data_IF_638344086362
#
_entry.id   IF_638344086362
#
_cell.length_a   1.000
_cell.length_b   1.000
_cell.length_c   1.000
_cell.angle_alpha   90.00
_cell.angle_beta   90.00
_cell.angle_gamma   90.00
#
_symmetry.space_group_name_H-M   'P 1'
#
loop_
_entity.id
_entity.type
_entity.pdbx_description
1 polymer ?
#
# COMPACT_ATOMS: atom_id res chain seq x y z
N UNK A 1 29.55 10.55 43.33
CA UNK A 1 28.76 10.34 42.47
C UNK A 1 28.36 8.21 42.43
N UNK A 2 26.65 8.63 42.59
CA UNK A 2 26.19 7.59 43.30
C UNK A 2 25.72 6.80 41.94
N UNK A 3 26.64 5.51 42.16
CA UNK A 3 26.11 4.27 40.55
C UNK A 3 24.02 4.31 41.05
N UNK A 4 23.63 3.94 39.75
CA UNK A 4 22.23 3.86 39.86
C UNK A 4 23.09 2.72 38.97
N UNK A 5 22.63 1.39 39.51
CA UNK A 5 22.59 0.24 39.14
C UNK A 5 21.55 -0.16 37.57
N UNK A 6 21.53 -0.63 36.63
CA UNK A 6 20.92 -0.19 35.30
C UNK A 6 20.02 -1.07 35.36
N UNK A 7 18.38 -1.06 35.54
CA UNK A 7 17.39 -1.54 35.65
C UNK A 7 17.67 -2.34 34.36
N UNK A 8 16.61 -4.01 34.39
CA UNK A 8 16.76 -4.84 33.51
C UNK A 8 15.27 -4.30 32.81
N UNK A 9 15.40 -4.10 31.23
CA UNK A 9 14.24 -3.91 30.34
C UNK A 9 13.35 -4.84 30.56
N UNK A 10 12.64 -4.73 29.62
CA UNK A 10 11.53 -5.94 29.35
C UNK A 10 11.52 -6.18 28.09
N UNK A 11 10.89 -7.75 28.69
CA UNK A 11 11.08 -9.18 27.28
C UNK A 11 9.95 -8.52 26.59
N UNK A 12 10.16 -8.43 25.17
CA UNK A 12 9.26 -8.72 24.33
C UNK A 12 8.55 -9.80 23.34
N UNK A 13 7.51 -9.94 23.45
CA UNK A 13 6.80 -11.30 23.45
C UNK A 13 6.36 -10.64 22.10
N UNK A 14 6.78 -10.79 20.71
CA UNK A 14 6.30 -10.93 19.59
C UNK A 14 4.90 -11.66 18.84
N UNK A 15 4.12 -10.95 17.78
CA UNK A 15 3.49 -11.77 17.06
C UNK A 15 3.84 -12.96 16.26
N UNK A 16 4.95 -12.92 16.11
CA UNK A 16 5.87 -13.61 14.62
C UNK A 16 6.19 -15.14 14.95
N UNK A 17 5.77 -15.50 13.93
CA UNK A 17 5.50 -17.13 13.85
C UNK A 17 7.22 -17.18 13.65
N UNK A 18 7.93 -18.30 13.40
CA UNK A 18 8.95 -18.70 13.51
C UNK A 18 9.01 -19.29 12.06
N UNK A 19 8.36 -20.43 11.78
CA UNK A 19 8.41 -21.02 10.46
C UNK A 19 7.81 -20.20 9.31
N UNK A 20 6.87 -19.16 9.67
CA UNK A 20 6.21 -18.50 8.46
C UNK A 20 7.21 -17.49 8.29
N UNK A 21 8.07 -16.94 8.84
CA UNK A 21 9.19 -16.02 9.07
C UNK A 21 10.37 -16.57 8.13
N UNK A 22 10.56 -17.91 8.27
CA UNK A 22 11.82 -18.91 7.85
C UNK A 22 11.31 -18.72 6.17
N UNK A 23 10.03 -19.03 6.05
CA UNK A 23 9.30 -19.33 4.74
C UNK A 23 9.31 -17.94 4.13
N UNK A 24 9.18 -16.89 4.11
CA UNK A 24 8.58 -15.62 3.86
C UNK A 24 10.45 -15.27 3.52
N UNK A 25 11.38 -15.29 4.45
CA UNK A 25 12.60 -14.66 4.21
C UNK A 25 13.17 -15.91 2.73
N UNK A 26 13.05 -16.85 2.80
CA UNK A 26 13.50 -18.21 1.42
C UNK A 26 12.57 -17.09 0.45
N UNK A 27 11.48 -17.43 0.26
CA UNK A 27 10.66 -16.73 -0.57
C UNK A 27 10.70 -15.73 -0.99
N UNK A 28 10.89 -14.42 -0.48
CA UNK A 28 11.77 -13.03 -0.80
C UNK A 28 12.67 -13.11 -1.38
N UNK A 29 14.24 -14.16 -0.73
CA UNK A 29 15.13 -14.15 -1.46
C UNK A 29 15.21 -14.83 -2.71
N UNK A 30 14.49 -15.90 -2.98
CA UNK A 30 14.53 -16.82 -4.32
C UNK A 30 13.86 -15.41 -5.30
N UNK A 31 13.20 -14.56 -4.78
CA UNK A 31 12.60 -13.90 -5.78
C UNK A 31 13.27 -12.35 -6.31
N UNK A 32 14.08 -12.06 -5.14
CA UNK A 32 14.80 -10.99 -5.28
C UNK A 32 16.05 -11.64 -6.49
N UNK A 33 16.48 -13.16 -6.04
CA UNK A 33 17.52 -12.93 -7.04
C UNK A 33 17.09 -13.51 -8.18
N UNK A 34 15.92 -14.19 -8.32
CA UNK A 34 15.27 -14.28 -10.15
C UNK A 34 14.56 -12.74 -10.61
N UNK A 35 14.51 -12.01 -9.92
CA UNK A 35 14.11 -10.61 -11.04
C UNK A 35 15.21 -9.52 -10.52
N UNK A 36 16.54 -10.05 -10.53
CA UNK A 36 18.16 -9.49 -9.68
C UNK A 36 17.46 -8.46 -9.32
N UNK A 37 16.54 -7.58 -7.94
CA UNK A 37 16.02 -6.77 -7.77
C UNK A 37 17.22 -6.49 -6.68
N UNK A 38 17.32 -5.04 -6.04
CA UNK A 38 18.40 -4.40 -5.08
C UNK A 38 17.66 -4.46 -3.84
N UNK A 39 16.43 -4.86 -3.44
CA UNK A 39 15.65 -4.86 -2.48
C UNK A 39 14.30 -5.14 -2.47
N UNK A 40 13.74 -5.69 -1.18
CA UNK A 40 12.28 -6.22 -1.03
C UNK A 40 11.93 -6.34 0.49
N UNK A 41 10.25 -7.11 0.44
CA UNK A 41 9.86 -7.18 1.80
C UNK A 41 8.94 -7.96 1.75
N UNK A 42 8.80 -8.80 2.31
CA UNK A 42 7.09 -9.54 2.38
C UNK A 42 6.51 -9.77 3.96
N UNK A 43 5.60 -9.32 3.92
CA UNK A 43 4.64 -9.46 5.16
C UNK A 43 3.68 -10.23 5.00
N UNK A 44 3.37 -10.78 6.01
CA UNK A 44 2.03 -11.92 6.41
C UNK A 44 1.28 -11.46 7.46
N UNK A 45 0.19 -11.01 7.41
CA UNK A 45 -0.82 -10.54 8.66
C UNK A 45 -2.39 -11.70 8.64
N UNK A 46 -2.32 -11.63 9.74
CA UNK A 46 -3.59 -12.45 10.34
C UNK A 46 -5.04 -11.40 10.09
N UNK A 47 -5.56 -11.87 9.74
CA UNK A 47 -6.82 -10.99 8.67
C UNK A 47 -7.91 -10.67 9.88
N UNK A 48 -8.09 -11.13 10.79
CA UNK A 48 -9.01 -10.73 12.11
C UNK A 48 -8.81 -9.94 13.07
N UNK A 49 -7.20 -10.43 13.50
CA UNK A 49 -6.61 -9.88 14.48
C UNK A 49 -5.14 -8.65 14.37
N UNK A 50 -4.99 -8.64 13.13
CA UNK A 50 -3.89 -7.72 12.72
C UNK A 50 -2.77 -8.40 12.83
N UNK A 51 -2.50 -9.26 13.54
CA UNK A 51 -0.89 -9.47 14.21
C UNK A 51 0.08 -9.95 13.13
N UNK A 52 1.04 -9.43 13.02
CA UNK A 52 1.51 -9.90 11.77
C UNK A 52 2.91 -11.32 12.46
N UNK A 53 2.38 -11.67 11.47
CA UNK A 53 2.94 -13.38 11.60
C UNK A 53 4.60 -13.32 11.00
N UNK A 54 4.40 -12.56 10.02
CA UNK A 54 6.11 -12.64 9.32
C UNK A 54 6.12 -10.95 8.66
N UNK A 55 7.40 -10.40 8.46
CA UNK A 55 7.68 -9.54 8.32
C UNK A 55 8.87 -9.61 7.91
N UNK A 56 9.84 -10.19 6.68
CA UNK A 56 11.15 -9.94 5.67
C UNK A 56 11.56 -8.92 5.03
N UNK A 57 12.71 -8.27 4.73
CA UNK A 57 12.94 -7.71 4.89
C UNK A 57 14.59 -7.77 4.18
N UNK A 58 14.86 -7.79 2.77
CA UNK A 58 16.02 -8.09 2.34
C UNK A 58 16.66 -7.10 1.66
N UNK A 59 17.85 -6.72 1.77
CA UNK A 59 18.87 -5.38 0.60
C UNK A 59 19.80 -5.81 0.30
N UNK A 60 20.59 -6.09 -0.44
CA UNK A 60 21.20 -6.22 -1.62
C UNK A 60 22.62 -5.51 -1.31
N UNK A 61 24.16 -5.83 -0.57
CA UNK A 61 25.12 -5.34 -0.23
C UNK A 61 25.82 -5.57 -1.86
N UNK A 62 25.58 -3.81 -2.45
CA UNK A 62 26.18 -3.47 -3.64
C UNK A 62 25.20 -4.06 -5.01
N UNK A 63 25.79 -3.93 -5.74
CA UNK A 63 25.13 -4.34 -7.34
C UNK A 63 25.14 -6.33 -7.23
N UNK A 64 26.42 -6.47 -6.61
CA UNK A 64 25.99 -8.07 -6.90
C UNK A 64 26.42 -8.88 -5.74
N UNK A 65 26.41 -8.72 -4.57
CA UNK A 65 26.32 -9.00 -3.27
C UNK A 65 25.28 -9.83 -2.68
N UNK A 66 25.75 -10.43 -1.79
CA UNK A 66 24.50 -11.21 -0.77
C UNK A 66 22.89 -10.27 -0.26
N UNK A 67 22.31 -10.63 -0.34
CA UNK A 67 21.06 -10.11 0.69
C UNK A 67 21.21 -10.55 1.68
N UNK A 68 20.90 -9.33 2.82
CA UNK A 68 21.15 -8.96 4.13
C UNK A 68 19.82 -8.41 4.55
N UNK A 69 19.61 -8.63 5.93
CA UNK A 69 18.41 -7.79 6.59
C UNK A 69 18.97 -6.24 6.61
N UNK A 70 18.74 -5.59 6.44
CA UNK A 70 19.49 -3.82 6.39
C UNK A 70 18.93 -2.89 6.82
N UNK A 71 17.54 -3.02 6.57
CA UNK A 71 16.65 -1.87 6.77
C UNK A 71 15.03 -2.51 6.79
N UNK A 72 13.99 -1.82 7.22
CA UNK A 72 12.90 -2.33 7.35
C UNK A 72 11.96 -1.67 6.37
N UNK A 73 11.99 -2.33 5.59
CA UNK A 73 11.56 -2.08 3.79
C UNK A 73 9.82 -1.62 4.00
N UNK A 74 9.53 -2.72 4.95
CA UNK A 74 7.91 -2.90 5.52
C UNK A 74 7.69 -1.50 5.91
N UNK A 75 8.21 -0.92 6.97
CA UNK A 75 8.10 0.19 7.99
C UNK A 75 8.34 1.62 7.03
N UNK A 76 9.69 1.11 6.52
CA UNK A 76 10.77 2.82 6.42
C UNK A 76 10.98 3.08 5.29
N UNK A 77 10.22 2.47 4.00
CA UNK A 77 10.24 2.80 2.88
C UNK A 77 8.31 2.70 2.25
N UNK A 78 8.65 4.47 2.10
CA UNK A 78 7.19 4.75 1.65
C UNK A 78 7.47 5.18 -0.26
N UNK A 79 6.63 4.03 -1.05
CA UNK A 79 6.82 4.40 -2.61
C UNK A 79 5.19 4.55 -3.00
N UNK A 80 5.68 4.75 -5.13
CA UNK A 80 4.07 4.93 -5.43
C UNK A 80 4.29 3.19 -5.98
N UNK A 81 2.57 2.93 -5.21
CA UNK A 81 2.36 1.53 -4.72
C UNK A 81 2.08 0.98 -6.23
N UNK A 82 1.39 1.65 -6.95
CA UNK A 82 1.80 1.57 -8.84
C UNK A 82 -0.25 0.52 -8.30
N UNK A 83 0.02 -0.22 -9.65
CA UNK A 83 -1.26 -1.08 -9.50
C UNK A 83 -2.02 -1.39 -8.22
N UNK A 84 -1.93 -1.92 -7.32
CA UNK A 84 -1.75 -2.45 -6.15
C UNK A 84 -3.17 -1.25 -5.80
N UNK A 85 -2.79 0.30 -5.93
CA UNK A 85 -3.44 1.44 -5.02
C UNK A 85 -4.67 1.03 -5.90
N UNK A 86 -5.08 0.52 -7.35
CA UNK A 86 -6.25 0.66 -7.86
C UNK A 86 -7.50 0.24 -7.52
N UNK A 87 -7.38 -0.72 -5.93
CA UNK A 87 -8.24 -1.15 -4.86
C UNK A 87 -8.93 -0.38 -4.56
N UNK A 88 -8.15 1.09 -4.43
CA UNK A 88 -8.64 2.45 -3.14
C UNK A 88 -9.78 3.12 -4.43
N UNK A 89 -8.73 3.13 -6.18
CA UNK A 89 -9.77 3.88 -6.82
C UNK A 89 -11.30 2.74 -7.36
N UNK A 90 -10.65 1.51 -7.19
CA UNK A 90 -11.64 0.75 -7.20
C UNK A 90 -13.08 1.04 -6.25
N UNK A 91 -13.09 1.06 -4.98
CA UNK A 91 -14.02 1.42 -4.31
C UNK A 91 -14.16 3.07 -3.88
N UNK A 92 -13.68 4.22 -4.67
CA UNK A 92 -13.75 5.58 -4.85
C UNK A 92 -15.02 5.68 -6.00
N UNK A 93 -14.25 4.60 -6.92
CA UNK A 93 -15.82 5.24 -8.30
C UNK A 93 -16.96 4.08 -7.96
N UNK A 94 -17.04 3.52 -6.68
CA UNK A 94 -18.20 2.34 -6.61
C UNK A 94 -18.51 2.95 -5.37
N UNK A 95 -18.45 3.30 -4.41
CA UNK A 95 -19.05 3.88 -3.45
C UNK A 95 -18.92 5.55 -3.21
N UNK A 96 -18.10 6.40 -3.22
CA UNK A 96 -18.26 7.63 -3.61
C UNK A 96 -18.66 8.23 -5.07
N UNK A 97 -18.08 7.86 -6.34
CA UNK A 97 -18.73 8.08 -7.45
C UNK A 97 -19.79 7.77 -7.93
N UNK A 98 -20.62 6.50 -7.03
CA UNK A 98 -21.95 5.74 -7.78
C UNK A 98 -21.66 4.96 -8.98
N UNK A 99 -20.80 4.82 -9.61
CA UNK A 99 -20.16 4.24 -10.70
C UNK A 99 -20.75 2.75 -10.65
N UNK A 100 -21.70 2.81 -12.03
CA UNK A 100 -22.21 1.01 -12.09
C UNK A 100 -21.50 0.58 -13.00
N UNK A 101 -21.02 -1.04 -12.17
CA UNK A 101 -19.95 -1.86 -12.59
C UNK A 101 -20.06 -2.13 -14.64
N UNK A 102 -21.15 -1.81 -15.01
CA UNK A 102 -21.52 -1.90 -16.38
C UNK A 102 -21.11 -0.66 -17.18
N UNK A 103 -20.40 0.33 -16.34
CA UNK A 103 -19.86 1.51 -16.83
C UNK A 103 -18.74 1.53 -18.05
N UNK A 104 -18.39 1.27 -19.46
CA UNK A 104 -17.39 0.59 -19.95
C UNK A 104 -16.99 2.59 -20.77
N UNK A 105 -15.25 1.92 -20.65
CA UNK A 105 -14.75 3.34 -21.51
C UNK A 105 -14.05 2.45 -22.97
N UNK A 106 -13.85 2.77 -23.63
CA UNK A 106 -12.97 2.70 -24.88
C UNK A 106 -11.27 2.85 -24.55
N UNK A 107 -10.28 1.71 -24.05
CA UNK A 107 -9.32 1.67 -23.87
C UNK A 107 -8.04 1.41 -25.11
N UNK A 108 -8.74 2.01 -26.21
CA UNK A 108 -7.98 2.06 -26.91
C UNK A 108 -6.85 0.45 -26.79
N UNK A 109 -7.60 -0.67 -26.94
CA UNK A 109 -6.42 -1.94 -26.94
C UNK A 109 -5.62 -1.88 -26.01
N UNK A 110 -5.65 -0.49 -25.03
CA UNK A 110 -4.40 -0.07 -24.29
C UNK A 110 -3.29 0.68 -25.16
N UNK A 111 -3.64 0.92 -26.13
CA UNK A 111 -2.30 2.13 -26.57
C UNK A 111 -2.26 3.17 -26.37
N UNK A 112 -1.30 4.36 -26.01
CA UNK A 112 -1.28 5.28 -25.63
C UNK A 112 -2.43 6.34 -25.99
N UNK A 113 -3.06 6.93 -24.64
CA UNK A 113 -3.97 7.95 -25.06
C UNK A 113 -3.88 8.99 -24.14
N UNK A 114 -4.35 9.92 -24.51
CA UNK A 114 -4.52 11.70 -23.53
C UNK A 114 -5.35 11.28 -22.94
N UNK A 115 -5.84 11.90 -21.57
CA UNK A 115 -6.73 11.55 -20.35
C UNK A 115 -6.55 12.90 -19.90
N UNK A 116 -7.59 13.99 -20.26
CA UNK A 116 -7.48 15.40 -19.78
C UNK A 116 -5.98 16.12 -19.83
N UNK A 117 -5.70 16.37 -19.03
CA UNK A 117 -4.02 17.30 -19.54
C UNK A 117 -2.98 15.95 -19.52
N UNK A 118 -3.41 14.86 -18.82
CA UNK A 118 -2.48 13.99 -18.55
C UNK A 118 -2.21 12.82 -20.41
N UNK A 119 -0.93 12.83 -20.92
CA UNK A 119 -0.36 12.26 -22.30
C UNK A 119 -0.01 10.91 -21.62
N UNK A 120 0.15 9.86 -22.76
CA UNK A 120 0.56 8.66 -22.70
C UNK A 120 0.15 8.22 -21.88
N UNK A 121 -1.07 8.08 -21.36
CA UNK A 121 -1.35 6.54 -20.24
C UNK A 121 -1.96 5.39 -21.36
N UNK A 122 -1.10 4.55 -20.60
CA UNK A 122 -1.60 3.41 -21.61
C UNK A 122 -1.38 2.07 -20.90
N UNK A 123 -1.75 1.17 -21.21
CA UNK A 123 -1.87 -0.22 -20.69
C UNK A 123 -0.64 -1.13 -20.67
N UNK A 124 -0.35 -2.44 -19.47
CA UNK A 124 0.77 -2.76 -19.89
C UNK A 124 0.82 -3.86 -20.85
N UNK A 125 -0.39 -4.35 -21.07
CA UNK A 125 -0.75 -5.13 -22.16
C UNK A 125 -1.69 -4.64 -23.17
N UNK A 126 -1.74 -4.99 -24.54
CA UNK A 126 -2.52 -4.78 -25.54
C UNK A 126 -4.29 -5.84 -24.99
N UNK A 127 -4.83 -5.22 -25.27
CA UNK A 127 -6.39 -5.52 -24.47
C UNK A 127 -7.24 -5.63 -25.44
N UNK A 128 -8.45 -5.51 -24.86
CA UNK A 128 -10.08 -5.25 -25.72
C UNK A 128 -10.34 -2.96 -25.86
N UNK A 129 -10.92 -3.22 -27.27
CA UNK A 129 -11.52 -1.78 -27.18
C UNK A 129 -11.97 -1.18 -26.16
N UNK A 130 -12.61 -1.72 -26.08
CA UNK A 130 -14.06 -1.50 -25.27
C UNK A 130 -14.30 -2.42 -24.36
N UNK A 131 -13.99 -2.12 -22.63
CA UNK A 131 -14.29 -2.87 -21.53
C UNK A 131 -14.84 -2.28 -20.13
N UNK A 132 -15.73 -3.17 -19.72
CA UNK A 132 -16.10 -2.94 -18.49
C UNK A 132 -15.51 -2.32 -17.04
N UNK A 133 -16.26 -2.14 -16.12
CA UNK A 133 -15.25 -2.21 -14.99
C UNK A 133 -14.73 -4.22 -14.36
N UNK A 134 -15.11 -4.93 -14.74
CA UNK A 134 -15.30 -5.88 -14.64
C UNK A 134 -13.69 -6.50 -15.11
N UNK A 135 -13.70 -6.28 -16.36
CA UNK A 135 -12.65 -6.47 -17.57
C UNK A 135 -11.08 -5.49 -16.60
N UNK A 136 -12.09 -4.21 -16.86
CA UNK A 136 -10.76 -2.96 -16.11
C UNK A 136 -10.03 -3.84 -15.12
N UNK A 137 -10.63 -4.36 -14.39
CA UNK A 137 -9.96 -4.90 -13.26
C UNK A 137 -8.93 -6.33 -12.97
N UNK A 138 -10.01 -7.47 -14.21
CA UNK A 138 -8.88 -7.93 -14.47
C UNK A 138 -7.63 -8.06 -15.24
N UNK A 139 -7.50 -7.07 -16.34
CA UNK A 139 -6.78 -6.60 -17.05
C UNK A 139 -5.69 -5.34 -16.42
N UNK A 140 -6.01 -4.80 -15.56
CA UNK A 140 -5.64 -3.84 -14.55
C UNK A 140 -5.10 -2.70 -15.35
N UNK A 141 -6.35 -2.25 -16.34
CA UNK A 141 -6.17 -1.05 -17.12
C UNK A 141 -6.35 -0.04 -16.78
N UNK A 142 -4.62 0.79 -16.96
CA UNK A 142 -4.64 2.53 -16.43
C UNK A 142 -5.73 3.17 -17.31
N UNK A 143 -5.85 3.00 -18.78
CA UNK A 143 -6.58 3.90 -19.42
C UNK A 143 -8.11 3.74 -18.86
N UNK A 144 -8.59 2.82 -18.40
CA UNK A 144 -9.63 2.68 -17.85
C UNK A 144 -10.32 3.63 -16.78
N UNK A 145 -9.13 3.33 -15.90
CA UNK A 145 -8.95 4.12 -14.55
C UNK A 145 -8.59 5.51 -14.58
N UNK A 146 -8.27 5.68 -15.54
CA UNK A 146 -7.55 7.17 -15.32
C UNK A 146 -8.99 7.82 -16.25
N UNK A 147 -9.60 7.42 -17.50
CA UNK A 147 -10.93 7.88 -17.66
C UNK A 147 -12.10 8.15 -17.08
N UNK A 148 -12.20 7.01 -16.16
CA UNK A 148 -13.17 6.81 -14.79
C UNK A 148 -13.08 7.73 -14.02
N UNK A 149 -12.13 8.03 -13.07
CA UNK A 149 -11.43 9.18 -11.90
C UNK A 149 -11.28 10.12 -12.80
N UNK A 150 -11.03 11.03 -13.87
CA UNK A 150 -11.04 12.01 -14.76
C UNK A 150 -12.40 12.68 -14.74
N UNK A 151 -13.00 11.80 -15.42
CA UNK A 151 -15.11 12.07 -15.79
C UNK A 151 -15.23 12.30 -14.44
N UNK A 152 -15.19 11.79 -13.56
CA UNK A 152 -16.03 11.94 -12.11
C UNK A 152 -15.68 13.15 -11.60
N UNK A 153 -14.13 13.23 -11.39
CA UNK A 153 -13.52 14.56 -10.46
C UNK A 153 -12.71 15.15 -10.90
N UNK A 154 -12.19 15.31 -12.23
CA UNK A 154 -11.59 16.17 -13.16
C UNK A 154 -12.54 17.14 -13.71
N UNK A 155 -13.10 16.67 -14.37
CA UNK A 155 -14.32 17.77 -15.21
C UNK A 155 -14.95 18.09 -14.41
N UNK A 156 -15.77 17.46 -13.28
CA UNK A 156 -16.64 18.03 -12.18
C UNK A 156 -15.64 18.94 -11.55
N UNK A 157 -14.66 19.05 -11.30
CA UNK A 157 -13.58 19.65 -10.62
C UNK A 157 -13.90 19.50 -8.92
N UNK A 158 -14.07 18.04 -8.89
CA UNK A 158 -14.26 17.63 -7.66
C UNK A 158 -12.86 17.20 -6.71
N UNK A 159 -11.69 16.94 -7.74
CA UNK A 159 -10.35 17.05 -6.64
C UNK A 159 -10.12 16.43 -5.44
N UNK A 160 -11.03 17.65 -4.80
CA UNK A 160 -10.81 17.64 -3.51
C UNK A 160 -11.86 16.79 -2.57
N UNK A 161 -12.71 15.92 -3.51
CA UNK A 161 -13.71 15.14 -2.89
C UNK A 161 -13.04 13.96 -2.69
N UNK A 162 -12.27 13.77 -4.04
CA UNK A 162 -11.41 12.55 -4.41
C UNK A 162 -10.12 12.34 -3.38
N UNK A 163 -9.50 13.07 -2.85
CA UNK A 163 -8.60 13.02 -1.92
C UNK A 163 -9.05 12.83 -0.64
N UNK A 164 -10.39 13.36 0.09
CA UNK A 164 -10.65 13.38 0.74
C UNK A 164 -11.63 12.05 1.30
N UNK A 165 -12.32 11.21 0.42
CA UNK A 165 -12.25 10.05 0.11
C UNK A 165 -11.35 9.03 0.63
N UNK A 166 -10.19 9.15 -0.20
CA UNK A 166 -8.69 8.39 0.31
C UNK A 166 -8.43 8.33 1.76
N UNK A 167 -8.69 10.11 2.13
CA UNK A 167 -7.93 10.24 3.58
C UNK A 167 -8.90 9.79 5.12
N UNK A 168 -10.48 10.21 4.54
CA UNK A 168 -11.29 10.03 5.39
C UNK A 168 -11.89 8.50 5.79
N UNK A 169 -12.59 7.95 4.43
CA UNK A 169 -12.83 6.32 4.15
C UNK A 169 -11.86 5.82 4.33
N UNK A 170 -11.19 6.03 3.59
CA UNK A 170 -10.30 4.99 3.43
C UNK A 170 -8.82 4.94 3.80
N UNK A 171 -8.74 5.94 4.31
CA UNK A 171 -7.61 5.93 5.93
C UNK A 171 -6.00 5.73 5.48
N UNK A 172 -6.01 6.31 4.23
CA UNK A 172 -5.10 5.95 3.44
C UNK A 172 -4.16 7.60 3.82
N UNK A 173 -4.00 8.22 3.88
CA UNK A 173 -3.35 9.77 4.12
C UNK A 173 -2.96 9.36 5.60
N UNK A 174 -3.25 8.19 6.43
CA UNK A 174 -2.16 8.45 7.70
C UNK A 174 -1.76 7.08 8.20
N UNK A 175 -0.93 7.03 9.03
CA UNK A 175 0.04 6.10 9.29
C UNK A 175 -1.17 4.84 10.55
N UNK A 176 -0.86 3.95 10.59
CA UNK A 176 -1.41 2.90 10.79
C UNK A 176 -1.10 2.51 12.75
N UNK A 177 -0.12 3.04 12.88
CA UNK A 177 0.18 3.08 14.31
C UNK A 177 1.36 2.43 14.56
N UNK A 178 2.31 2.60 14.04
CA UNK A 178 3.59 1.89 14.05
C UNK A 178 4.72 2.81 13.76
N UNK A 179 4.62 3.75 14.38
CA UNK A 179 5.75 4.89 14.09
C UNK A 179 6.83 4.91 14.82
N UNK A 180 6.36 4.46 16.27
CA UNK A 180 7.55 4.06 16.99
C UNK A 180 8.48 3.40 16.63
N UNK A 181 8.45 2.27 15.35
CA UNK A 181 8.93 1.58 15.04
C UNK A 181 9.30 1.82 13.61
N UNK A 182 9.11 3.24 13.19
CA UNK A 182 9.47 3.93 12.05
C UNK A 182 8.72 3.88 10.90
N UNK A 183 7.93 3.36 10.79
CA UNK A 183 6.79 3.78 9.95
C UNK A 183 6.86 5.16 9.32
N UNK A 184 6.97 4.86 7.97
CA UNK A 184 7.06 6.41 7.18
C UNK A 184 5.24 6.93 7.01
N UNK A 185 5.40 8.06 7.29
CA UNK A 185 4.05 8.52 6.92
C UNK A 185 3.72 8.74 5.22
N UNK A 186 2.19 8.04 4.96
CA UNK A 186 1.88 8.12 3.45
C UNK A 186 2.24 9.67 3.04
N UNK A 187 2.25 9.67 1.24
CA UNK A 187 1.90 10.97 1.25
C UNK A 187 1.05 10.95 0.02
N UNK A 188 -0.37 11.37 0.32
CA UNK A 188 -1.51 11.64 -0.62
C UNK A 188 -1.79 13.05 -0.66
N UNK A 189 -1.94 13.97 -2.04
CA UNK A 189 -2.52 15.26 -1.78
C UNK A 189 -3.65 15.67 -1.33
N UNK A 190 -3.89 16.83 -0.60
CA UNK A 190 -5.08 17.13 -0.38
C UNK A 190 -4.93 18.40 -1.02
N UNK A 191 -3.98 19.13 -1.23
CA UNK A 191 -3.43 20.63 -1.28
C UNK A 191 -3.49 20.38 -2.91
N UNK A 192 -4.50 20.70 -4.01
CA UNK A 192 -4.63 20.95 -5.19
C UNK A 192 -3.95 21.84 -5.62
N UNK A 193 -3.37 23.02 -5.36
CA UNK A 193 -2.42 24.25 -5.85
C UNK A 193 -0.92 23.86 -6.08
N UNK A 194 -1.38 22.65 -6.74
CA UNK A 194 0.35 22.23 -7.65
C UNK A 194 0.14 22.29 -9.02
N UNK A 195 1.62 22.50 -9.62
CA UNK A 195 1.52 22.72 -10.96
C UNK A 195 0.54 22.05 -11.67
N UNK A 196 0.47 20.80 -11.71
CA UNK A 196 -0.44 20.31 -12.97
C UNK A 196 -1.35 19.19 -12.07
N UNK A 197 -2.55 19.57 -11.39
CA UNK A 197 -3.50 18.85 -10.17
C UNK A 197 -4.28 17.91 -11.30
N UNK A 198 -4.39 18.48 -12.45
CA UNK A 198 -5.33 17.36 -13.74
C UNK A 198 -4.53 16.14 -13.56
N UNK A 199 -2.78 16.41 -14.13
CA UNK A 199 -2.15 14.91 -14.18
C UNK A 199 -1.96 14.37 -13.25
N UNK A 200 -1.91 15.13 -12.26
CA UNK A 200 -1.78 14.65 -10.87
C UNK A 200 -3.10 13.41 -10.68
N UNK A 201 -4.07 14.10 -10.62
CA UNK A 201 -5.29 13.25 -10.27
C UNK A 201 -5.00 11.55 -11.29
N UNK A 202 -5.06 12.07 -12.52
CA UNK A 202 -5.07 11.21 -13.74
C UNK A 202 -4.03 9.86 -12.98
N UNK A 203 -3.09 10.49 -12.76
CA UNK A 203 -1.73 9.44 -12.28
C UNK A 203 -1.81 8.89 -10.86
N UNK A 204 -2.65 9.58 -10.12
CA UNK A 204 -3.09 9.22 -8.59
C UNK A 204 -3.88 7.61 -9.06
N UNK A 205 -4.60 7.98 -10.01
CA UNK A 205 -6.11 6.55 -10.29
C UNK A 205 -5.21 5.63 -10.16
N UNK A 206 -3.91 5.10 -10.69
CA UNK A 206 -3.28 3.44 -10.96
C UNK A 206 -1.87 3.82 -10.19
N UNK A 207 -1.98 4.55 -9.14
CA UNK A 207 -0.75 4.55 -8.03
C UNK A 207 0.53 5.03 -8.12
N UNK A 208 0.33 6.23 -9.13
CA UNK A 208 1.41 7.40 -8.92
C UNK A 208 1.03 8.65 -8.69
N UNK A 209 2.29 9.30 -8.14
CA UNK A 209 1.87 10.46 -7.30
C UNK A 209 1.76 10.08 -5.83
N UNK A 210 1.11 8.86 -5.64
CA UNK A 210 1.03 8.69 -4.23
C UNK A 210 2.32 7.77 -3.96
N UNK A 211 2.40 8.27 -2.33
CA UNK A 211 3.70 6.85 -1.88
C UNK A 211 2.77 6.41 -0.47
N UNK A 212 3.07 5.64 -0.19
CA UNK A 212 2.41 4.78 0.98
C UNK A 212 3.78 3.54 1.16
N UNK A 213 3.91 3.13 2.53
CA UNK A 213 4.85 2.28 2.66
C UNK A 213 4.14 1.02 2.71
N UNK A 214 4.54 -0.45 2.14
CA UNK A 214 4.04 -1.50 2.47
C UNK A 214 3.25 -2.03 3.74
N UNK A 215 3.24 -1.64 4.66
CA UNK A 215 2.53 -1.83 6.03
C UNK A 215 0.83 -1.24 5.87
N UNK A 216 1.29 0.31 5.00
CA UNK A 216 -0.24 0.74 4.91
C UNK A 216 -0.98 -0.10 4.29
N UNK A 217 -0.21 -0.47 2.76
CA UNK A 217 -1.02 -1.33 1.83
C UNK A 217 -1.94 -2.61 2.23
N UNK A 218 -0.72 -2.80 2.97
CA UNK A 218 -1.14 -4.37 3.45
C UNK A 218 -2.22 -4.33 4.14
N UNK A 219 -2.43 -3.27 5.49
CA UNK A 219 -3.82 -2.82 6.27
C UNK A 219 -4.61 -2.39 5.42
N UNK A 220 -4.82 -1.95 4.43
CA UNK A 220 -6.00 -1.83 3.52
C UNK A 220 -6.31 -2.68 3.14
N UNK A 221 -5.62 -3.41 2.47
CA UNK A 221 -6.23 -4.53 1.81
C UNK A 221 -6.56 -5.71 3.09
N UNK A 222 -5.99 -6.02 3.90
CA UNK A 222 -6.90 -6.69 4.85
C UNK A 222 -7.95 -6.19 5.43
N UNK A 223 -8.15 -4.57 5.44
CA UNK A 223 -10.24 -4.27 5.67
C UNK A 223 -10.77 -4.87 4.58
N UNK A 224 -10.28 -5.15 3.35
CA UNK A 224 -11.39 -5.56 2.45
C UNK A 224 -11.27 -7.35 2.53
N UNK A 225 -10.58 -8.15 3.27
CA UNK A 225 -10.46 -9.29 3.52
C UNK A 225 -11.07 -9.91 4.14
N UNK A 226 -11.15 -8.55 5.46
CA UNK A 226 -12.30 -8.45 6.88
C UNK A 226 -13.30 -7.68 6.88
N UNK A 227 -13.83 -7.94 5.97
CA UNK A 227 -15.84 -7.54 5.28
C UNK A 227 -15.77 -5.39 5.73
N UNK A 228 -14.58 -5.11 5.28
CA UNK A 228 -14.60 -3.31 5.82
C UNK A 228 -13.94 -3.20 7.12
N UNK A 229 -14.11 -4.08 7.68
CA UNK A 229 -13.30 -3.91 9.42
C UNK A 229 -11.56 -3.41 8.86
N UNK A 230 -10.93 -2.05 9.01
CA UNK A 230 -9.61 -2.04 9.08
C UNK A 230 -9.74 -1.82 10.95
N UNK A 231 -8.07 -2.72 10.75
CA UNK A 231 -7.86 -3.09 11.89
C UNK A 231 -6.19 -2.89 11.95
N UNK A 232 -5.72 -2.11 13.39
CA UNK A 232 -4.20 -2.10 13.02
C UNK A 232 -3.55 -2.84 13.04
N UNK A 233 -1.99 -2.97 12.32
CA UNK A 233 -1.10 -4.11 12.44
C UNK A 233 -0.54 -4.29 14.07
N UNK A 234 -0.79 -5.60 14.54
CA UNK A 234 0.02 -5.67 16.04
C UNK A 234 1.23 -5.90 15.90
N UNK A 235 2.25 -6.10 15.87
CA UNK A 235 3.76 -6.52 16.25
C UNK A 235 4.13 -7.12 17.30
N UNK A 236 4.47 -6.26 18.53
CA UNK A 236 4.35 -6.60 19.60
C UNK A 236 2.99 -7.00 20.21
N UNK A 237 2.64 -8.56 20.98
CA UNK A 237 1.56 -8.71 21.83
C UNK A 237 1.80 -8.40 23.09
N UNK A 238 2.88 -8.60 23.60
CA UNK A 238 3.35 -8.42 25.33
C UNK A 238 4.60 -7.81 25.16
N UNK A 239 4.48 -6.95 26.75
CA UNK A 239 6.08 -6.53 27.26
C UNK A 239 5.81 -7.48 29.05
N UNK A 240 6.66 -7.97 28.90
CA UNK A 240 7.25 -8.98 30.08
C UNK A 240 8.60 -8.03 30.88
N UNK A 241 8.39 -8.59 32.81
CA UNK A 241 9.15 -8.76 33.20
C UNK A 241 9.33 -10.06 33.75
N UNK A 242 10.25 -10.89 33.15
CA UNK A 242 10.35 -12.47 33.86
C UNK A 242 8.74 -13.01 33.39
N UNK A 243 7.92 -13.63 34.25
CA UNK A 243 6.87 -14.11 34.25
C UNK A 243 5.52 -13.64 34.24
N UNK A 244 5.28 -12.33 34.82
CA UNK A 244 4.48 -11.01 34.80
C UNK A 244 4.46 -9.89 33.44
N UNK A 245 2.93 -10.43 33.06
CA UNK A 245 3.09 -9.21 32.12
C UNK A 245 2.53 -7.79 32.63
N UNK A 246 3.31 -7.09 31.77
CA UNK A 246 3.35 -5.46 32.00
C UNK A 246 2.21 -4.60 31.38
N UNK A 247 2.28 -5.10 29.90
CA UNK A 247 1.75 -4.83 29.30
C UNK A 247 0.72 -5.64 27.97
N UNK A 248 -0.21 -5.23 27.49
CA UNK A 248 -0.82 -6.10 26.37
C UNK A 248 -1.51 -5.06 25.17
N UNK A 249 -0.65 -5.63 24.21
CA UNK A 249 -1.62 -4.89 22.90
C UNK A 249 -2.17 -5.66 22.03
N UNK A 250 -3.64 -5.08 21.78
CA UNK A 250 -4.77 -6.20 20.88
C UNK A 250 -4.65 -4.92 19.50
#
# INVERSE_FOLDING_TARGET
>A
GGHEDPEDGYDVVTTLDLDLQDVADKALRRQLEAQNAIWGTTIVMEVHTGEILAMANLGRAGTEGAFYERENYALGRSMEPGSTFKLATMLTLLDDADMSPQTAYDTHNGDPVTVGPAKNIRDSHRGDHVIDFRRAVASSSNVYFAKAIWERYGITGKKQEYSDFLHEKLRLGQTVGLERLGERAPSITTDWKVPDPGVMLVKMSYGYRVRLAPIQMITFYNAIANGGKMISPVLVRELRRGDRVEERFE
#
